data_IF_547661518592
#
_entry.id   IF_547661518592
#
_cell.length_a   1.000
_cell.length_b   1.000
_cell.length_c   1.000
_cell.angle_alpha   90.00
_cell.angle_beta   90.00
_cell.angle_gamma   90.00
#
_symmetry.space_group_name_H-M   'P 1'
#
loop_
_entity.id
_entity.type
_entity.pdbx_description
1 polymer ?
#
# COMPACT_ATOMS: atom_id res chain seq x y z
N UNK A 1 -9.18 -2.06 -17.94
CA UNK A 1 -10.36 -0.92 -17.11
C UNK A 1 -9.88 -0.46 -16.06
N UNK A 2 -9.88 0.89 -16.07
CA UNK A 2 -9.54 1.67 -14.72
C UNK A 2 -10.73 2.05 -13.76
N UNK A 3 -10.83 1.83 -12.64
CA UNK A 3 -12.19 2.21 -12.02
C UNK A 3 -11.60 2.95 -10.78
N UNK A 4 -12.65 4.19 -10.37
CA UNK A 4 -12.50 5.29 -9.18
C UNK A 4 -13.48 5.43 -8.15
N UNK A 5 -13.58 5.39 -7.81
CA UNK A 5 -14.62 5.15 -6.42
C UNK A 5 -14.42 6.47 -5.45
N UNK A 6 -13.21 6.61 -5.10
CA UNK A 6 -12.78 7.76 -4.44
C UNK A 6 -11.54 8.58 -4.70
N UNK A 7 -11.72 10.30 -5.30
CA UNK A 7 -10.73 10.85 -5.41
C UNK A 7 -9.47 10.75 -4.37
N UNK A 8 -8.32 10.63 -4.55
CA UNK A 8 -7.21 11.08 -3.16
C UNK A 8 -7.36 12.16 -2.61
N UNK A 9 -7.34 12.16 -1.16
CA UNK A 9 -7.20 13.31 -0.06
C UNK A 9 -5.61 13.65 0.15
N UNK A 10 -5.73 14.62 0.28
CA UNK A 10 -3.90 14.78 0.56
C UNK A 10 -3.53 14.78 1.82
N UNK A 11 -2.28 14.02 2.28
CA UNK A 11 -1.74 13.40 3.34
C UNK A 11 -2.60 12.29 4.06
N UNK A 12 -3.64 11.92 3.31
CA UNK A 12 -3.55 10.17 3.32
C UNK A 12 -2.78 9.28 2.76
N UNK A 13 -2.04 8.43 3.75
CA UNK A 13 -2.00 7.22 3.28
C UNK A 13 -2.28 6.52 2.53
N UNK A 14 -2.26 5.98 1.37
CA UNK A 14 -3.31 4.52 0.65
C UNK A 14 -1.53 3.54 0.52
N UNK A 15 -2.18 1.87 -0.06
CA UNK A 15 -1.41 1.37 -0.47
C UNK A 15 -1.91 0.48 -1.74
N UNK A 16 -0.79 0.31 -2.66
CA UNK A 16 -1.16 -0.80 -3.65
C UNK A 16 -0.58 -2.38 -3.66
N UNK A 17 -2.22 -2.80 -4.22
CA UNK A 17 -1.22 -4.69 -4.36
C UNK A 17 -1.30 -4.47 -5.87
N UNK A 18 -0.29 -5.01 -6.29
CA UNK A 18 -0.36 -5.24 -7.65
C UNK A 18 0.33 -6.78 -8.05
N UNK A 19 -0.93 -7.67 -9.09
CA UNK A 19 -0.66 -9.15 -9.10
C UNK A 19 -0.57 -8.79 -10.68
N UNK A 20 0.64 -9.83 -11.23
CA UNK A 20 1.20 -9.15 -12.25
C UNK A 20 0.91 -10.74 -13.30
N UNK A 21 -0.06 -10.75 -14.28
CA UNK A 21 -0.14 -11.77 -14.98
C UNK A 21 1.27 -12.84 -15.67
N UNK A 22 1.31 -13.74 -16.52
CA UNK A 22 2.25 -14.30 -17.15
C UNK A 22 2.14 -13.48 -18.76
N UNK A 23 2.45 -13.12 -18.89
CA UNK A 23 2.46 -11.79 -20.20
C UNK A 23 2.66 -13.41 -21.68
N UNK A 24 2.11 -14.36 -21.95
CA UNK A 24 2.08 -14.86 -22.83
C UNK A 24 1.00 -14.26 -23.91
N UNK A 25 0.82 -14.63 -25.22
CA UNK A 25 0.11 -14.12 -25.89
C UNK A 25 -1.95 -14.38 -25.75
N UNK A 26 -1.96 -14.71 -25.14
CA UNK A 26 -3.31 -15.19 -24.21
C UNK A 26 -3.28 -15.22 -22.74
N UNK A 27 -2.78 -14.39 -22.51
CA UNK A 27 -2.38 -13.91 -21.25
C UNK A 27 -3.15 -13.67 -19.98
N UNK A 28 -3.10 -14.14 -18.61
CA UNK A 28 -3.75 -13.40 -17.68
C UNK A 28 -3.92 -11.89 -17.43
N UNK A 29 -4.73 -11.55 -16.40
CA UNK A 29 -4.99 -10.35 -16.51
C UNK A 29 -4.52 -9.60 -15.43
N UNK A 30 -3.54 -8.43 -15.26
CA UNK A 30 -2.65 -8.16 -14.50
C UNK A 30 -3.97 -6.98 -13.68
N UNK A 31 -3.80 -6.76 -12.81
CA UNK A 31 -4.52 -5.73 -11.50
C UNK A 31 -3.82 -5.46 -10.77
N UNK A 32 -4.22 -3.96 -10.28
CA UNK A 32 -3.66 -3.07 -9.26
C UNK A 32 -4.32 -2.76 -8.16
N UNK A 33 -4.87 -3.20 -7.08
CA UNK A 33 -5.83 -2.61 -6.28
C UNK A 33 -5.15 -0.90 -5.35
N UNK A 34 -6.52 -0.21 -5.51
CA UNK A 34 -5.76 0.78 -4.24
C UNK A 34 -6.70 0.62 -2.63
N UNK A 35 -6.06 0.21 -1.44
CA UNK A 35 -6.56 0.79 -0.65
C UNK A 35 -5.92 2.41 0.26
N UNK A 36 -7.16 3.08 1.08
CA UNK A 36 -6.79 3.55 1.80
C UNK A 36 -6.13 3.29 3.08
N UNK A 37 -5.39 3.18 3.36
CA UNK A 37 -5.11 2.60 4.73
C UNK A 37 -5.45 2.97 6.15
N UNK A 38 -6.15 4.00 6.04
CA UNK A 38 -6.55 4.27 7.38
C UNK A 38 -8.17 3.81 7.42
N UNK A 39 -8.91 3.95 6.66
CA UNK A 39 -10.61 3.11 6.19
C UNK A 39 -10.59 2.02 5.63
N UNK A 40 -9.61 0.97 5.10
CA UNK A 40 -9.67 -0.37 4.44
C UNK A 40 -10.62 -0.16 3.45
N UNK A 41 -10.74 1.02 2.66
CA UNK A 41 -11.80 1.40 1.60
C UNK A 41 -11.18 0.53 0.14
N UNK A 42 -11.56 0.19 -0.27
CA UNK A 42 -11.03 0.56 -1.63
C UNK A 42 -11.72 1.10 -3.00
N UNK A 43 -10.52 2.21 -2.86
CA UNK A 43 -10.61 3.66 -3.53
C UNK A 43 -10.53 3.15 -5.83
N UNK A 44 -9.89 2.80 -5.69
CA UNK A 44 -9.63 2.43 -7.30
C UNK A 44 -9.19 0.86 -7.56
N UNK A 45 -9.48 0.64 -8.82
CA UNK A 45 -8.83 -0.73 -9.23
C UNK A 45 -8.33 -0.47 -11.00
N UNK A 46 -6.98 -0.69 -11.03
CA UNK A 46 -6.92 -1.27 -12.55
C UNK A 46 -7.05 -2.48 -12.84
N UNK A 47 -7.61 -2.79 -14.13
CA UNK A 47 -7.54 -4.44 -14.21
C UNK A 47 -7.23 -4.66 -15.75
N UNK A 48 -6.68 -5.23 -16.36
CA UNK A 48 -6.44 -5.39 -17.89
C UNK A 48 -5.56 -6.54 -18.38
N UNK A 49 -5.29 -6.17 -19.50
CA UNK A 49 -4.68 -7.22 -19.99
C UNK A 49 -3.27 -6.36 -21.16
N UNK A 50 -2.35 -6.21 -20.17
CA UNK A 50 -1.04 -5.17 -20.56
C UNK A 50 0.49 -6.03 -20.40
N UNK A 51 1.77 -5.20 -20.92
CA UNK A 51 2.82 -5.95 -20.71
C UNK A 51 3.34 -6.01 -19.45
N UNK A 52 4.28 -6.32 -18.73
CA UNK A 52 4.61 -5.90 -16.99
C UNK A 52 5.02 -4.60 -17.31
N UNK A 53 5.62 -4.12 -18.37
CA UNK A 53 6.72 -3.18 -18.59
C UNK A 53 6.06 -1.77 -18.66
N UNK A 54 4.56 -1.70 -18.75
CA UNK A 54 3.70 -0.82 -19.53
C UNK A 54 3.25 -0.98 -18.12
N UNK A 55 2.84 -1.90 -17.34
CA UNK A 55 2.18 -1.77 -16.50
C UNK A 55 2.90 -1.12 -14.70
N UNK A 56 4.18 -1.07 -15.02
CA UNK A 56 4.77 -0.09 -14.19
C UNK A 56 4.42 0.89 -14.39
N UNK A 57 4.48 1.90 -15.43
CA UNK A 57 4.35 3.02 -15.80
C UNK A 57 2.90 3.16 -15.13
N UNK A 58 1.71 2.73 -15.51
CA UNK A 58 -0.06 2.94 -15.22
C UNK A 58 0.25 2.49 -13.53
N UNK A 59 0.81 2.04 -12.73
CA UNK A 59 1.15 1.40 -11.30
C UNK A 59 2.26 2.84 -11.00
N UNK A 60 2.90 3.20 -11.45
CA UNK A 60 3.62 4.54 -11.24
C UNK A 60 2.72 6.11 -10.77
N UNK A 61 1.69 5.92 -11.76
CA UNK A 61 1.28 6.95 -12.06
C UNK A 61 -0.08 7.00 -10.92
N UNK A 62 -0.52 5.88 -10.46
CA UNK A 62 -1.22 5.33 -9.80
C UNK A 62 -0.89 6.03 -8.14
N UNK A 63 0.30 5.40 -7.95
CA UNK A 63 0.81 5.20 -6.65
C UNK A 63 1.13 7.46 -6.64
N UNK A 64 1.17 7.66 -7.41
CA UNK A 64 1.68 8.98 -7.34
C UNK A 64 0.62 10.17 -7.33
N UNK A 65 -0.55 9.84 -8.31
CA UNK A 65 -1.82 10.03 -7.95
C UNK A 65 -2.58 10.04 -6.23
N UNK A 66 -2.40 8.61 -6.10
CA UNK A 66 -2.49 8.26 -4.41
C UNK A 66 -1.37 8.75 -3.65
N UNK A 67 -1.10 10.02 -3.20
CA UNK A 67 0.43 10.52 -2.28
C UNK A 67 1.19 9.66 -2.10
N UNK A 68 2.15 9.15 -3.03
CA UNK A 68 3.06 8.42 -2.82
C UNK A 68 2.84 7.46 -2.59
N UNK A 69 1.74 6.18 -2.73
CA UNK A 69 0.96 5.19 -2.21
C UNK A 69 2.18 3.94 -1.65
N UNK A 70 2.08 3.51 -0.94
CA UNK A 70 2.94 2.57 -0.48
C UNK A 70 2.53 1.13 -1.38
N UNK A 71 3.69 0.77 -2.64
CA UNK A 71 2.88 -0.57 -3.68
C UNK A 71 3.81 -1.95 -3.56
N UNK A 72 3.22 -2.81 -3.25
CA UNK A 72 3.40 -3.88 -3.53
C UNK A 72 3.36 -4.76 -4.59
N UNK A 73 4.35 -5.24 -5.16
CA UNK A 73 4.16 -6.01 -6.80
C UNK A 73 4.53 -7.84 -6.17
N UNK A 74 3.77 -8.72 -6.74
CA UNK A 74 4.62 -9.90 -6.70
C UNK A 74 5.58 -10.08 -7.19
N UNK A 75 6.44 -10.28 -7.02
CA UNK A 75 7.86 -10.82 -6.80
C UNK A 75 7.88 -12.45 -8.13
N UNK A 76 6.69 -12.70 -8.38
CA UNK A 76 6.94 -13.91 -9.24
C UNK A 76 6.86 -13.75 -10.95
N UNK A 77 8.21 -15.13 -11.42
CA UNK A 77 8.37 -14.77 -12.92
C UNK A 77 8.23 -13.06 -13.27
N UNK A 78 7.29 -12.89 -14.31
CA UNK A 78 6.79 -11.29 -14.97
C UNK A 78 6.79 -10.14 -13.55
N UNK A 79 6.26 -10.91 -12.38
CA UNK A 79 6.43 -9.32 -11.47
C UNK A 79 7.95 -8.86 -11.51
N UNK A 80 8.88 -9.43 -11.52
CA UNK A 80 10.15 -9.21 -11.21
C UNK A 80 10.56 -8.04 -12.57
N UNK A 81 9.98 -8.05 -13.56
CA UNK A 81 10.33 -7.09 -14.14
C UNK A 81 9.79 -5.81 -14.05
N UNK A 82 8.32 -6.16 -13.69
CA UNK A 82 7.64 -4.98 -13.27
C UNK A 82 8.25 -4.27 -12.14
N UNK A 83 9.03 -4.70 -11.41
CA UNK A 83 9.31 -4.33 -9.95
C UNK A 83 10.91 -3.50 -10.73
N UNK A 84 12.10 -4.17 -11.77
CA UNK A 84 12.90 -3.92 -12.33
C UNK A 84 12.22 -2.14 -12.87
N UNK A 85 11.54 -2.06 -13.52
CA UNK A 85 10.95 -0.89 -14.33
C UNK A 85 10.48 0.13 -13.32
N UNK A 86 9.76 -0.78 -11.99
CA UNK A 86 9.13 0.97 -11.25
C UNK A 86 10.52 1.69 -10.52
N UNK A 87 11.37 0.61 -10.70
CA UNK A 87 12.95 1.59 -9.85
C UNK A 87 13.28 2.13 -10.92
N UNK A 88 13.41 1.78 -11.94
CA UNK A 88 14.19 2.50 -13.08
C UNK A 88 13.67 4.18 -13.07
N UNK A 89 11.85 3.93 -13.18
CA UNK A 89 11.14 4.96 -12.53
C UNK A 89 11.15 6.05 -11.39
N UNK A 90 11.50 5.68 -10.43
CA UNK A 90 12.19 6.05 -9.24
C UNK A 90 10.81 6.34 -8.54
N UNK A 91 10.21 5.08 -8.29
CA UNK A 91 9.32 4.93 -7.80
C UNK A 91 9.37 4.90 -6.19
N UNK A 92 8.73 5.97 -5.58
CA UNK A 92 8.70 6.40 -4.16
C UNK A 92 9.20 5.54 -3.08
N UNK A 93 7.73 4.72 -2.98
CA UNK A 93 7.10 3.93 -1.92
C UNK A 93 6.92 2.67 -2.04
N UNK A 94 8.13 1.49 -2.86
CA UNK A 94 8.04 0.42 -3.12
C UNK A 94 8.42 -0.65 -2.11
N UNK A 95 7.36 -1.54 -1.57
CA UNK A 95 7.73 -2.46 -0.97
C UNK A 95 9.37 -3.52 -1.05
N UNK A 96 10.00 -3.34 0.45
CA UNK A 96 10.70 -4.18 0.43
C UNK A 96 10.75 -5.04 1.48
N UNK A 97 11.61 -5.99 1.43
CA UNK A 97 11.57 -6.95 2.56
C UNK A 97 13.02 -7.06 3.37
N UNK A 98 13.17 -6.66 4.65
CA UNK A 98 14.97 -7.35 5.11
C UNK A 98 14.97 -8.47 5.52
N UNK A 99 15.66 -8.81 4.52
CA UNK A 99 16.25 -10.56 5.48
C UNK A 99 17.28 -10.46 5.53
N UNK A 100 17.97 -11.11 6.55
CA UNK A 100 19.10 -11.16 7.44
C UNK A 100 19.68 -12.48 7.34
N UNK A 101 20.79 -12.13 6.62
CA UNK A 101 21.53 -13.92 6.34
C UNK A 101 22.09 -14.23 7.87
N UNK A 102 21.87 -15.14 8.73
CA UNK A 102 22.44 -15.24 9.57
C UNK A 102 23.89 -15.47 9.49
N UNK A 103 23.86 -16.61 8.48
CA UNK A 103 25.49 -17.13 8.16
C UNK A 103 26.19 -15.93 8.17
N UNK A 104 25.65 -14.90 7.30
CA UNK A 104 27.04 -13.82 6.56
C UNK A 104 26.93 -12.28 7.34
N UNK A 105 25.95 -12.23 8.32
CA UNK A 105 25.55 -11.44 8.57
C UNK A 105 25.11 -10.51 7.67
N UNK A 106 25.11 -9.80 6.99
CA UNK A 106 24.58 -8.85 5.46
C UNK A 106 22.97 -8.93 5.52
N UNK A 107 22.48 -7.89 5.01
CA UNK A 107 21.78 -7.43 4.86
C UNK A 107 20.78 -7.38 3.14
N UNK A 108 20.01 -8.05 2.94
CA UNK A 108 19.43 -7.92 1.59
C UNK A 108 18.24 -7.70 1.92
N UNK A 109 17.99 -6.70 0.70
CA UNK A 109 16.74 -6.27 0.51
C UNK A 109 15.87 -6.89 -0.48
N UNK A 110 14.91 -7.49 -0.42
CA UNK A 110 13.96 -7.98 -1.30
C UNK A 110 12.96 -7.23 -1.83
N UNK A 111 12.75 -6.54 -2.90
CA UNK A 111 11.98 -5.92 -3.51
C UNK A 111 10.33 -6.83 -4.06
N UNK A 112 9.18 -6.13 -3.58
CA UNK A 112 8.15 -6.98 -3.92
C UNK A 112 7.54 -8.05 -3.17
N UNK A 113 6.84 -8.57 -3.04
CA UNK A 113 6.23 -9.82 -2.14
C UNK A 113 6.53 -10.91 -3.62
N UNK A 114 7.16 -12.25 -2.50
CA UNK A 114 7.15 -13.70 -2.88
C UNK A 114 6.34 -14.30 -2.60
N UNK A 115 5.35 -14.77 -3.37
CA UNK A 115 4.81 -15.71 -3.31
C UNK A 115 5.01 -16.78 -3.39
N UNK A 116 4.54 -18.01 -2.14
CA UNK A 116 5.29 -19.30 -1.77
C UNK A 116 3.99 -20.33 -1.53
N UNK A 117 4.32 -21.66 -1.68
CA UNK A 117 2.95 -22.34 -0.98
C UNK A 117 2.76 -22.17 0.41
N UNK A 118 4.07 -21.35 1.06
CA UNK A 118 3.79 -21.45 2.78
C UNK A 118 3.37 -19.79 2.72
N UNK A 119 3.87 -19.34 1.86
CA UNK A 119 3.16 -17.23 2.09
C UNK A 119 1.72 -17.54 1.48
N UNK A 120 0.85 -18.24 0.81
CA UNK A 120 0.34 -18.08 -0.16
C UNK A 120 -1.00 -18.19 0.63
N UNK A 121 -1.38 -19.30 2.13
CA UNK A 121 -2.33 -19.32 2.70
C UNK A 121 -2.65 -18.43 3.78
N UNK A 122 -1.03 -17.53 4.31
CA UNK A 122 -1.08 -16.82 5.04
C UNK A 122 -1.72 -15.65 4.42
N UNK A 123 -1.31 -15.22 3.78
CA UNK A 123 -2.00 -13.82 2.71
C UNK A 123 -3.36 -14.16 2.39
N UNK A 124 -3.86 -15.09 1.98
CA UNK A 124 -5.29 -15.24 2.41
C UNK A 124 -6.21 -15.12 3.58
N UNK A 125 -5.63 -15.75 4.37
CA UNK A 125 -6.06 -16.00 5.54
C UNK A 125 -6.03 -14.62 6.49
N UNK A 126 -4.76 -13.73 6.09
CA UNK A 126 -5.13 -12.03 6.26
C UNK A 126 -6.41 -11.77 5.79
N UNK A 127 -6.72 -11.72 4.68
CA UNK A 127 -7.89 -11.19 4.21
C UNK A 127 -8.48 -11.81 4.47
N UNK A 128 -8.79 -12.98 4.98
CA UNK A 128 -10.33 -13.43 5.46
C UNK A 128 -10.60 -12.86 6.58
N UNK A 129 -9.37 -12.97 7.41
CA UNK A 129 -9.72 -11.96 8.87
C UNK A 129 -10.63 -10.99 8.85
N UNK A 130 -9.62 -10.17 7.59
CA UNK A 130 -9.87 -8.66 7.56
C UNK A 130 -11.06 -8.31 6.90
N UNK A 131 -11.89 -9.22 6.02
CA UNK A 131 -13.42 -9.31 5.20
C UNK A 131 -14.42 -9.64 6.44
N UNK A 132 -13.70 -10.61 7.35
CA UNK A 132 -14.80 -11.17 8.37
C UNK A 132 -15.09 -10.17 9.71
N UNK A 133 -14.39 -9.28 9.55
CA UNK A 133 -13.61 -8.10 10.85
C UNK A 133 -14.30 -7.14 10.49
N UNK A 134 -14.54 -6.64 9.10
CA UNK A 134 -15.70 -5.72 8.16
C UNK A 134 -14.37 -4.55 8.14
N UNK A 135 -13.06 -5.15 8.17
CA UNK A 135 -11.74 -3.92 8.22
C UNK A 135 -11.73 -3.36 6.91
N UNK A 136 -12.40 -3.89 5.78
CA UNK A 136 -12.30 -3.87 4.41
C UNK A 136 -13.47 -3.57 3.68
N UNK A 137 -13.51 -2.36 3.07
CA UNK A 137 -14.63 -1.61 2.57
C UNK A 137 -14.76 -1.48 0.76
N UNK A 138 -14.88 -2.47 0.57
CA UNK A 138 -15.14 -3.39 -0.91
C UNK A 138 -16.41 -2.60 -2.08
N UNK A 139 -16.17 -2.01 -3.19
CA UNK A 139 -16.72 -1.14 -3.86
C UNK A 139 -16.70 -2.00 -5.51
N UNK A 140 -15.82 -2.25 -6.14
CA UNK A 140 -15.84 -3.03 -6.97
C UNK A 140 -16.52 -4.77 -7.14
N UNK A 141 -17.16 -4.49 -7.66
CA UNK A 141 -18.31 -6.11 -7.84
C UNK A 141 -17.84 -6.97 -8.32
N UNK A 142 -16.68 -7.04 -9.51
CA UNK A 142 -15.81 -8.43 -10.06
C UNK A 142 -14.85 -8.41 -9.01
N UNK A 143 -14.02 -7.81 -8.17
CA UNK A 143 -13.46 -8.18 -7.01
C UNK A 143 -14.20 -9.56 -6.35
N UNK A 144 -15.10 -8.86 -6.11
CA UNK A 144 -16.17 -9.55 -5.30
C UNK A 144 -16.87 -11.19 -5.80
N UNK A 145 -17.18 -10.59 -7.17
CA UNK A 145 -17.46 -12.22 -7.60
C UNK A 145 -15.87 -13.22 -7.69
N UNK A 146 -15.00 -12.54 -7.49
CA UNK A 146 -14.14 -13.58 -7.71
C UNK A 146 -13.62 -14.19 -6.22
N UNK A 147 -14.15 -13.25 -5.37
CA UNK A 147 -13.95 -13.75 -4.00
C UNK A 147 -14.85 -14.80 -3.40
N UNK A 148 -15.95 -14.93 -4.50
CA UNK A 148 -17.04 -15.61 -4.04
C UNK A 148 -16.72 -16.73 -4.01
N UNK A 149 -16.09 -17.27 -5.75
CA UNK A 149 -15.54 -18.41 -6.30
C UNK A 149 -14.46 -18.65 -5.95
N UNK A 150 -13.52 -18.22 -5.04
CA UNK A 150 -12.19 -18.53 -4.63
C UNK A 150 -12.10 -19.18 -3.40
N UNK A 151 -11.94 -20.52 -3.41
CA UNK A 151 -12.13 -21.54 -2.83
C UNK A 151 -10.64 -22.66 -2.36
N UNK A 152 -10.45 -23.44 -1.35
CA UNK A 152 -9.57 -23.94 -1.06
C UNK A 152 -10.30 -25.57 -1.28
N UNK A 153 -9.01 -26.15 -2.42
CA UNK A 153 -9.15 -27.07 -2.52
C UNK A 153 -8.52 -28.41 -1.49
N UNK A 154 -9.26 -29.74 -1.78
CA UNK A 154 -8.86 -30.91 -0.49
C UNK A 154 -7.28 -30.53 -0.59
N UNK A 155 -6.28 -30.38 -1.47
CA UNK A 155 -4.91 -30.60 -1.76
C UNK A 155 -4.44 -29.34 -0.55
N UNK A 156 -5.27 -28.52 -0.47
CA UNK A 156 -5.04 -26.96 0.18
C UNK A 156 -4.54 -25.94 -0.50
N UNK A 157 -4.34 -26.06 -2.00
CA UNK A 157 -4.03 -24.84 -2.74
C UNK A 157 -5.70 -24.54 -2.76
N UNK A 158 -5.10 -23.30 -3.09
CA UNK A 158 -6.16 -21.90 -3.34
C UNK A 158 -5.83 -21.74 -4.77
N UNK A 159 -7.66 -21.10 -5.09
CA UNK A 159 -7.69 -20.91 -6.10
C UNK A 159 -9.35 -20.02 -6.92
N UNK A 160 -9.02 -19.53 -7.70
CA UNK A 160 -10.41 -18.70 -8.02
C UNK A 160 -10.63 -19.33 -9.44
N UNK A 161 -11.84 -19.37 -9.73
CA UNK A 161 -12.45 -19.37 -11.49
C UNK A 161 -13.19 -18.57 -11.63
N UNK A 162 -13.41 -18.03 -12.52
CA UNK A 162 -12.19 -18.31 -13.79
C UNK A 162 -10.78 -17.67 -13.74
N UNK A 163 -10.49 -16.64 -12.55
CA UNK A 163 -9.34 -16.24 -12.57
C UNK A 163 -9.23 -15.23 -10.87
N UNK A 164 -8.25 -15.38 -10.97
CA UNK A 164 -7.82 -15.09 -9.02
C UNK A 164 -6.66 -13.67 -9.05
N UNK A 165 -7.06 -12.95 -10.10
CA UNK A 165 -5.87 -11.62 -10.08
C UNK A 165 -6.02 -10.42 -9.39
N UNK A 166 -7.94 -10.34 -9.18
CA UNK A 166 -8.09 -9.61 -8.65
C UNK A 166 -7.93 -9.44 -6.73
N UNK A 167 -7.98 -11.11 -6.34
CA UNK A 167 -8.31 -11.82 -5.10
C UNK A 167 -6.88 -11.33 -4.81
N UNK A 168 -5.16 -11.73 -5.09
CA UNK A 168 -4.55 -11.79 -4.88
C UNK A 168 -4.35 -9.90 -4.92
N UNK A 169 -4.19 -9.56 -5.69
CA UNK A 169 -3.83 -7.90 -5.98
C UNK A 169 -4.55 -7.52 -4.43
N UNK A 170 -5.60 -7.69 -4.42
CA UNK A 170 -6.29 -7.08 -3.12
C UNK A 170 -6.01 -7.94 -1.91
N UNK A 171 -5.42 -8.81 -1.41
CA UNK A 171 -4.11 -9.45 -0.65
C UNK A 171 -3.29 -9.24 -0.35
N UNK A 172 -2.42 -8.81 -1.20
CA UNK A 172 -1.49 -7.60 -1.27
C UNK A 172 -1.44 -6.73 -0.89
N UNK A 173 -2.64 -6.00 -1.32
CA UNK A 173 -2.53 -4.35 -0.67
C UNK A 173 -3.04 -4.46 0.82
N UNK A 174 -4.03 -5.51 0.93
CA UNK A 174 -4.70 -5.52 2.39
C UNK A 174 -3.35 -5.61 3.30
N UNK A 175 -2.22 -6.77 3.05
CA UNK A 175 -0.65 -7.14 3.52
C UNK A 175 -0.04 -5.44 4.15
N UNK A 176 -0.09 -5.04 2.98
CA UNK A 176 0.54 -3.56 2.97
C UNK A 176 -0.39 -2.42 3.97
N UNK A 177 -1.35 -3.02 4.31
CA UNK A 177 -1.96 -1.94 5.36
C UNK A 177 -1.42 -1.89 6.55
N UNK A 178 -1.21 -3.15 6.85
CA UNK A 178 0.08 -3.92 8.26
C UNK A 178 1.65 -2.44 8.52
N UNK A 179 2.26 -2.80 6.79
CA UNK A 179 3.31 -2.30 6.57
C UNK A 179 3.50 -0.51 6.46
N UNK A 180 2.11 0.33 6.06
CA UNK A 180 2.27 1.59 5.81
C UNK A 180 2.36 2.06 7.15
N UNK A 181 2.50 2.08 7.95
CA UNK A 181 2.57 2.56 9.60
C UNK A 181 4.17 2.41 9.82
N UNK A 182 4.56 1.46 9.31
CA UNK A 182 6.12 1.71 9.45
C UNK A 182 7.01 2.35 9.25
N UNK A 183 7.67 3.05 10.28
CA UNK A 183 8.57 4.33 10.16
C UNK A 183 9.34 4.48 8.89
N UNK A 184 9.72 3.24 7.96
CA UNK A 184 10.71 3.00 7.20
C UNK A 184 9.86 3.63 5.71
N UNK A 185 8.37 3.30 5.79
CA UNK A 185 7.27 3.14 4.71
C UNK A 185 6.12 4.74 5.00
N UNK A 186 6.19 5.25 6.22
CA UNK A 186 5.79 6.53 6.51
C UNK A 186 5.72 7.50 6.11
N UNK A 187 5.34 8.01 5.01
CA UNK A 187 5.53 9.72 4.38
C UNK A 187 6.39 10.25 5.02
N UNK A 188 7.66 10.75 4.76
CA UNK A 188 8.05 12.22 5.35
C UNK A 188 7.61 13.30 5.44
N UNK A 189 6.92 13.56 6.16
CA UNK A 189 7.00 15.45 6.33
C UNK A 189 7.79 15.75 6.49
N UNK A 190 8.03 16.60 4.98
CA UNK A 190 9.56 17.53 4.99
C UNK A 190 8.56 18.68 5.05
N UNK A 191 8.15 19.52 6.35
CA UNK A 191 7.86 21.00 6.38
C UNK A 191 8.64 21.59 7.01
N UNK A 192 9.72 21.70 6.94
CA UNK A 192 10.72 22.47 7.29
C UNK A 192 10.68 23.50 6.94
N UNK A 193 10.74 24.79 7.70
CA UNK A 193 9.76 26.30 6.92
C UNK A 193 8.91 26.08 6.52
N UNK A 194 8.07 25.52 6.28
CA UNK A 194 6.60 25.93 5.53
C UNK A 194 5.62 26.37 6.49
N UNK A 195 4.39 26.82 6.10
CA UNK A 195 3.33 27.29 6.76
C UNK A 195 2.81 26.42 8.17
N UNK A 196 2.50 25.36 7.67
CA UNK A 196 2.06 23.61 8.22
C UNK A 196 3.26 23.65 9.18
N UNK A 197 4.86 23.86 9.27
CA UNK A 197 5.75 23.85 10.93
C UNK A 197 4.99 25.13 10.94
N UNK A 198 5.68 25.85 11.01
CA UNK A 198 4.93 27.32 12.08
C UNK A 198 3.83 26.90 12.35
N UNK A 199 2.53 26.67 11.90
CA UNK A 199 1.33 26.33 12.75
C UNK A 199 1.84 24.89 13.60
N UNK A 200 2.42 24.14 13.36
CA UNK A 200 2.72 23.11 13.99
C UNK A 200 3.18 23.44 15.58
N UNK A 201 4.58 24.35 15.47
CA UNK A 201 5.38 25.03 16.49
C UNK A 201 4.58 26.37 17.35
N UNK A 202 3.31 26.72 16.94
CA UNK A 202 2.59 27.21 17.54
C UNK A 202 1.33 26.91 18.21
N UNK A 203 1.28 25.98 18.06
CA UNK A 203 0.43 24.34 18.20
C UNK A 203 1.03 24.25 19.57
N UNK A 204 2.11 23.49 19.08
CA UNK A 204 2.89 23.00 20.46
C UNK A 204 3.14 24.01 21.96
N UNK A 205 3.35 24.82 21.37
CA UNK A 205 3.52 25.80 22.38
C UNK A 205 1.85 26.50 23.13
N UNK A 206 1.07 25.97 22.65
CA UNK A 206 -0.54 26.24 23.15
C UNK A 206 -0.76 24.86 24.39
N UNK A 207 0.10 23.64 24.01
CA UNK A 207 -0.54 22.54 25.20
C UNK A 207 0.43 22.24 26.19
N UNK A 208 1.26 23.35 26.08
CA UNK A 208 2.08 23.02 27.56
C UNK A 208 2.25 24.50 28.22
N UNK A 209 1.07 24.32 29.23
CA UNK A 209 0.42 25.06 30.09
C UNK A 209 1.71 25.07 31.13
N UNK A 210 3.23 25.94 31.00
CA UNK A 210 4.46 25.70 31.70
C UNK A 210 3.42 27.20 32.62
N UNK A 211 4.11 27.44 33.58
CA UNK A 211 3.50 28.54 34.69
C UNK A 211 5.27 29.22 34.87
N UNK A 212 5.84 28.71 33.71
CA UNK A 212 7.17 29.82 33.69
C UNK A 212 7.66 30.75 32.40
N UNK A 213 6.43 31.04 32.06
CA UNK A 213 5.96 31.76 30.66
C UNK A 213 6.64 33.71 31.33
N UNK A 214 7.79 33.65 31.28
CA UNK A 214 8.69 35.09 31.62
C UNK A 214 7.73 35.99 30.95
N UNK A 215 6.81 37.21 31.42
CA UNK A 215 5.78 38.06 31.26
C UNK A 215 4.53 38.33 31.17
N UNK A 216 4.27 37.26 32.60
CA UNK A 216 3.03 37.19 32.72
C UNK A 216 2.19 38.11 33.68
N UNK A 217 2.96 38.97 34.67
CA UNK A 217 2.83 39.82 35.31
C UNK A 217 3.73 41.54 34.91
N UNK A 218 3.50 41.78 33.92
CA UNK A 218 3.36 43.40 33.93
C UNK A 218 2.48 44.19 35.04
N UNK A 219 2.73 44.39 35.77
CA UNK A 219 1.97 45.65 37.18
C UNK A 219 2.58 46.77 37.05
N UNK A 220 2.21 47.90 35.73
CA UNK A 220 2.74 49.16 36.12
C UNK A 220 1.60 49.61 37.26
N UNK A 221 2.43 49.78 38.62
CA UNK A 221 2.18 50.95 39.32
C UNK A 221 2.39 51.96 38.75
N UNK A 222 1.49 53.26 39.55
CA UNK A 222 1.51 54.55 39.52
C UNK A 222 1.39 54.73 40.91
N UNK A 223 1.83 55.30 41.32
CA UNK A 223 2.16 56.51 43.08
C UNK A 223 0.87 56.57 42.92
#
# INVERSE_FOLDING_TARGET
MFTVWREPVGGHPYCIGVDTAEGLAHGDYSCAQVLDVRTGEQVAVWHGHIPPDTLANEVYMLALWYNDALTCVESNNHGLTTIVQLRHLGHPNLFRKRSLNQVTSKVSQEFGWKTTRTTKPLLIDDLGMALRGGELLLRDRYTLAELRTYTRNERGSMSGSPHDDRVMALALANQMRQYAFMPEFAPKVDDYWTVDWFARMVIRDADVSNPMQIGAKTVRGTV
#
